data_IF_908473719255
#
_entry.id   IF_908473719255
#
_cell.length_a   1.000
_cell.length_b   1.000
_cell.length_c   1.000
_cell.angle_alpha   90.00
_cell.angle_beta   90.00
_cell.angle_gamma   90.00
#
_symmetry.space_group_name_H-M   'P 1'
#
loop_
_entity.id
_entity.type
_entity.pdbx_description
1 polymer ?
#
# COMPACT_ATOMS: atom_id res chain seq x y z
N UNK A 1 5.41 -7.78 22.74
CA UNK A 1 4.62 -7.54 21.47
C UNK A 1 3.08 -7.22 21.83
N UNK A 2 2.83 -5.70 21.99
CA UNK A 2 1.36 -5.37 22.61
C UNK A 2 0.27 -6.22 22.18
N UNK A 3 -1.03 -6.20 23.01
CA UNK A 3 -1.93 -6.55 22.74
C UNK A 3 -2.79 -6.02 21.01
N UNK A 4 -2.57 -4.51 21.22
CA UNK A 4 -2.89 -3.63 19.96
C UNK A 4 -2.48 -4.17 18.82
N UNK A 5 -1.20 -4.55 18.92
CA UNK A 5 -0.33 -4.47 17.73
C UNK A 5 -0.20 -6.04 17.50
N UNK A 6 -0.53 -7.00 18.20
CA UNK A 6 -0.82 -8.65 17.95
C UNK A 6 -1.97 -8.37 16.91
N UNK A 7 -3.73 -7.88 17.49
CA UNK A 7 -4.71 -7.66 16.71
C UNK A 7 -4.69 -7.02 15.41
N UNK A 8 -3.65 -5.83 15.62
CA UNK A 8 -3.09 -5.28 14.06
C UNK A 8 -2.77 -6.23 13.08
N UNK A 9 -1.82 -6.83 13.26
CA UNK A 9 -0.46 -7.66 12.67
C UNK A 9 -1.73 -9.03 12.31
N UNK A 10 -2.53 -9.58 12.84
CA UNK A 10 -3.46 -11.08 12.85
C UNK A 10 -4.77 -10.01 11.57
N UNK A 11 -5.34 -9.03 11.95
CA UNK A 11 -6.01 -8.70 11.02
C UNK A 11 -5.54 -7.96 9.77
N UNK A 12 -4.40 -7.34 9.52
CA UNK A 12 -3.57 -7.36 8.22
C UNK A 12 -3.39 -8.85 7.70
N UNK A 13 -2.66 -9.48 7.74
CA UNK A 13 -2.51 -11.02 7.78
C UNK A 13 -4.22 -11.68 7.12
N UNK A 14 -5.02 -11.12 8.01
CA UNK A 14 -6.36 -12.03 7.09
C UNK A 14 -6.91 -10.92 5.82
N UNK A 15 -6.84 -10.18 6.21
CA UNK A 15 -7.47 -8.50 5.47
C UNK A 15 -6.68 -8.74 3.91
N UNK A 16 -5.23 -9.04 4.00
CA UNK A 16 -4.24 -9.24 2.58
C UNK A 16 -4.77 -10.62 2.25
N UNK A 17 -5.45 -11.51 2.70
CA UNK A 17 -5.27 -12.76 2.08
C UNK A 17 -6.88 -13.20 1.94
N UNK A 18 -8.08 -12.75 2.60
CA UNK A 18 -9.68 -13.16 2.91
C UNK A 18 -10.31 -11.86 2.27
N UNK A 19 -9.60 -10.53 1.85
CA UNK A 19 -10.34 -9.20 1.95
C UNK A 19 -10.95 -9.57 3.13
N UNK A 20 -11.33 -7.86 3.10
CA UNK A 20 -12.07 -7.12 4.47
C UNK A 20 -13.93 -7.52 4.92
N UNK A 21 -14.35 -7.62 3.49
CA UNK A 21 -15.95 -8.32 3.54
C UNK A 21 -16.17 -9.84 4.37
N UNK A 22 -15.36 -10.92 3.44
CA UNK A 22 -15.16 -11.91 4.17
C UNK A 22 -14.67 -12.36 5.35
N UNK A 23 -13.66 -11.38 5.80
CA UNK A 23 -13.41 -11.78 7.50
C UNK A 23 -13.89 -10.77 8.73
N UNK A 24 -14.94 -12.11 8.92
CA UNK A 24 -15.87 -11.45 10.04
C UNK A 24 -15.03 -11.45 11.44
N UNK A 25 -15.50 -10.75 12.44
CA UNK A 25 -14.94 -10.75 14.14
C UNK A 25 -14.88 -12.02 14.73
N UNK A 26 -15.24 -12.88 14.56
CA UNK A 26 -15.00 -14.52 15.39
C UNK A 26 -13.95 -14.90 14.66
N UNK A 27 -13.04 -14.54 13.34
CA UNK A 27 -12.09 -15.05 12.59
C UNK A 27 -10.79 -14.25 12.98
N UNK A 28 -11.37 -13.13 12.68
CA UNK A 28 -10.43 -12.19 13.56
C UNK A 28 -9.75 -12.48 15.39
N UNK A 29 -10.63 -12.67 16.28
CA UNK A 29 -10.54 -12.90 17.39
C UNK A 29 -9.75 -14.45 17.60
N UNK A 30 -10.21 -15.77 16.98
CA UNK A 30 -9.89 -16.99 16.61
C UNK A 30 -8.22 -16.63 16.28
N UNK A 31 -7.69 -15.90 15.10
CA UNK A 31 -6.70 -15.44 15.03
C UNK A 31 -5.51 -14.56 15.44
N UNK A 32 -6.12 -13.69 16.02
CA UNK A 32 -5.46 -12.64 17.35
C UNK A 32 -5.42 -13.49 18.97
N UNK A 33 -5.83 -15.09 18.54
CA UNK A 33 -5.85 -15.27 20.03
C UNK A 33 -6.04 -14.82 21.37
N UNK A 34 -7.42 -14.24 21.05
CA UNK A 34 -7.94 -13.39 22.16
C UNK A 34 -9.78 -13.58 22.03
N UNK A 35 -10.00 -13.60 23.62
CA UNK A 35 -11.46 -13.49 23.37
C UNK A 35 -12.19 -12.51 22.60
N UNK A 36 -13.15 -12.54 22.31
CA UNK A 36 -14.36 -11.25 21.71
C UNK A 36 -14.42 -10.60 22.39
N UNK A 37 -14.71 -10.42 23.64
CA UNK A 37 -14.47 -8.84 24.81
C UNK A 37 -12.94 -7.93 24.77
N UNK A 38 -12.47 -8.57 24.17
CA UNK A 38 -10.89 -8.24 24.38
C UNK A 38 -10.33 -7.74 23.01
N UNK A 39 -11.10 -8.27 22.13
CA UNK A 39 -10.90 -8.11 20.75
C UNK A 39 -11.96 -6.81 20.85
N UNK A 40 -13.35 -6.67 20.66
CA UNK A 40 -13.98 -5.07 20.83
C UNK A 40 -13.11 -4.13 21.94
N UNK A 41 -12.68 -4.62 22.54
CA UNK A 41 -11.98 -3.45 23.90
C UNK A 41 -11.13 -2.72 22.82
N UNK A 42 -10.01 -3.70 22.33
CA UNK A 42 -8.92 -3.19 21.34
C UNK A 42 -9.28 -2.52 20.23
N UNK A 43 -10.04 -3.39 18.81
CA UNK A 43 -10.69 -2.46 18.33
C UNK A 43 -11.91 -1.78 18.16
N UNK A 44 -12.37 -1.15 18.99
CA UNK A 44 -13.76 -0.93 18.90
C UNK A 44 -14.63 -1.20 17.99
N UNK A 45 -14.79 -1.00 16.68
CA UNK A 45 -15.23 -1.66 15.50
C UNK A 45 -14.49 -2.53 14.64
N UNK A 46 -15.27 -3.08 13.39
CA UNK A 46 -14.56 -3.46 12.23
C UNK A 46 -14.16 -2.42 11.30
N UNK A 47 -15.14 -1.65 11.62
CA UNK A 47 -14.02 -0.18 10.49
C UNK A 47 -13.39 0.07 10.95
N UNK A 48 -13.05 0.65 12.48
CA UNK A 48 -12.29 1.00 13.42
C UNK A 48 -11.11 -0.22 13.25
N UNK A 49 -10.89 -1.22 13.26
CA UNK A 49 -9.83 -1.94 12.91
C UNK A 49 -9.33 -2.31 11.46
N UNK A 50 -10.27 -1.81 10.38
CA UNK A 50 -9.34 -1.65 9.18
C UNK A 50 -8.51 -0.23 8.97
N UNK A 51 -9.11 0.90 9.76
CA UNK A 51 -8.74 1.78 9.49
C UNK A 51 -7.36 1.64 9.78
N UNK A 52 -6.95 1.30 11.48
CA UNK A 52 -5.81 0.90 12.02
C UNK A 52 -5.10 -0.10 11.36
N UNK A 53 -5.54 -0.82 10.56
CA UNK A 53 -4.56 -1.77 9.71
C UNK A 53 -3.96 -1.38 8.28
N UNK A 54 -5.27 -0.61 7.95
CA UNK A 54 -3.98 0.48 6.70
C UNK A 54 -3.13 1.28 7.03
N UNK A 55 -3.59 2.12 8.74
CA UNK A 55 -2.52 3.26 8.87
C UNK A 55 -1.22 2.59 9.67
N UNK A 56 -1.29 1.45 9.98
CA UNK A 56 0.11 0.61 10.35
C UNK A 56 0.69 0.45 9.23
N UNK A 57 -0.24 -0.19 8.38
CA UNK A 57 0.79 -0.38 6.37
C UNK A 57 0.94 0.42 6.02
N UNK A 58 0.41 1.90 5.98
CA UNK A 58 1.15 3.25 5.59
C UNK A 58 2.54 3.27 5.91
N UNK A 59 2.72 3.34 7.18
CA UNK A 59 3.34 3.88 7.96
C UNK A 59 4.61 2.39 7.61
N UNK A 60 4.27 1.20 7.78
CA UNK A 60 5.59 0.41 7.08
C UNK A 60 6.01 0.67 5.42
N UNK A 61 5.07 1.16 4.75
CA UNK A 61 5.21 1.19 3.27
C UNK A 61 6.31 2.40 2.94
N UNK A 62 5.91 2.84 3.86
CA UNK A 62 6.71 4.79 3.29
C UNK A 62 8.08 4.73 4.36
N UNK A 63 7.68 3.75 5.75
CA UNK A 63 9.35 3.69 6.07
C UNK A 63 10.26 2.87 5.29
N UNK A 64 9.79 2.13 3.98
CA UNK A 64 10.66 0.95 2.30
C UNK A 64 11.05 1.96 1.50
N UNK A 65 9.70 2.73 1.54
CA UNK A 65 10.00 4.28 0.30
C UNK A 65 10.70 5.26 0.48
N UNK A 66 11.36 5.11 1.83
CA UNK A 66 12.01 6.49 1.99
C UNK A 66 13.40 6.60 0.68
N UNK A 67 13.28 6.76 -0.29
CA UNK A 67 14.19 6.88 -1.88
C UNK A 67 14.77 8.42 -1.69
N UNK A 68 16.05 8.46 -2.67
CA UNK A 68 15.88 9.41 -3.37
C UNK A 68 15.87 9.47 -5.24
N UNK A 69 15.58 8.09 -5.66
CA UNK A 69 15.41 8.45 -6.92
C UNK A 69 14.36 7.29 -7.25
N UNK A 70 13.70 7.01 -8.09
CA UNK A 70 12.78 7.07 -9.01
C UNK A 70 12.92 5.53 -9.25
N UNK A 71 14.40 5.09 -9.40
CA UNK A 71 14.93 3.85 -9.56
C UNK A 71 14.85 2.87 -8.31
N UNK A 72 15.43 3.55 -7.31
CA UNK A 72 15.56 3.43 -5.53
C UNK A 72 14.11 3.06 -5.49
N UNK A 73 12.90 3.49 -5.52
CA UNK A 73 11.37 3.91 -5.54
C UNK A 73 11.05 2.50 -6.11
N UNK A 74 11.45 2.07 -7.10
CA UNK A 74 10.95 0.87 -7.45
C UNK A 74 11.87 -0.79 -7.08
N UNK A 75 12.73 -0.39 -6.83
CA UNK A 75 13.69 -1.51 -6.43
C UNK A 75 12.92 -2.02 -4.54
N UNK A 76 12.64 -0.42 -4.01
CA UNK A 76 11.93 -0.74 -2.61
C UNK A 76 10.42 -1.45 -2.82
N UNK A 77 9.74 -0.98 -4.15
CA UNK A 77 8.91 -1.82 -4.47
C UNK A 77 8.97 -3.29 -4.58
N UNK A 78 9.92 -3.72 -5.18
CA UNK A 78 10.52 -5.15 -5.34
C UNK A 78 10.39 -5.90 -4.46
N UNK A 79 11.18 -5.57 -3.30
CA UNK A 79 11.12 -5.83 -1.69
C UNK A 79 9.81 -6.09 -1.07
N UNK A 80 9.67 -5.09 -1.21
CA UNK A 80 8.09 -4.44 -0.62
C UNK A 80 7.29 -5.94 -1.08
N UNK A 81 6.95 -5.83 -2.24
CA UNK A 81 6.00 -6.67 -2.42
C UNK A 81 6.77 -8.56 -2.29
N UNK A 82 8.16 -8.87 -2.52
CA UNK A 82 8.18 -9.75 -1.87
C UNK A 82 8.13 -10.34 -0.43
N UNK A 83 8.40 -9.26 0.34
CA UNK A 83 7.67 -9.45 1.49
C UNK A 83 6.32 -9.57 1.96
N UNK A 84 5.46 -8.70 1.76
CA UNK A 84 4.07 -8.49 1.99
C UNK A 84 3.20 -9.54 1.15
N UNK A 85 3.95 -10.25 0.05
CA UNK A 85 3.14 -11.01 -1.39
C UNK A 85 2.83 -10.89 -1.98
N UNK A 86 3.31 -10.94 -3.01
CA UNK A 86 2.09 -10.51 -4.60
C UNK A 86 0.66 -9.99 -4.46
N UNK A 87 -0.14 -9.88 -3.91
CA UNK A 87 -1.23 -9.40 -3.11
C UNK A 87 -1.82 -8.51 -3.82
N UNK A 88 -1.24 -6.87 -4.52
CA UNK A 88 -1.83 -6.15 -5.08
C UNK A 88 -1.49 -4.79 -3.44
N UNK A 89 -2.29 -3.90 -4.39
CA UNK A 89 -2.49 -2.55 -3.12
C UNK A 89 -3.85 -2.97 -2.64
N UNK A 90 -3.88 -3.42 -1.35
CA UNK A 90 -4.15 -3.53 0.46
C UNK A 90 -5.45 -1.94 0.39
N UNK A 91 -4.77 -0.91 -0.06
CA UNK A 91 -5.98 0.26 -0.28
C UNK A 91 -6.67 -0.48 -0.98
N UNK A 92 -6.54 -0.26 -2.45
CA UNK A 92 -7.29 -0.20 -3.76
C UNK A 92 -8.25 -1.30 -3.31
N UNK A 93 -7.78 -2.23 -2.69
CA UNK A 93 -8.98 -3.25 -2.07
C UNK A 93 -9.56 -3.05 -1.53
N UNK A 94 -9.58 -2.66 -0.06
CA UNK A 94 -10.40 -1.91 0.87
C UNK A 94 -11.33 -0.90 0.02
N UNK A 95 -11.08 -0.43 -0.72
CA UNK A 95 -11.88 0.72 -1.40
C UNK A 95 -12.60 0.10 -2.33
N UNK A 96 -11.91 -1.09 -2.94
CA UNK A 96 -13.32 -1.62 -4.15
C UNK A 96 -14.46 -2.66 -3.10
N UNK A 97 -13.74 -3.02 -1.54
CA UNK A 97 -14.75 -3.84 -1.15
C UNK A 97 -15.34 -3.20 0.02
N UNK A 98 -15.27 -1.94 0.48
CA UNK A 98 -16.36 -0.77 0.89
C UNK A 98 -17.20 0.08 0.38
N UNK A 99 -16.85 -0.19 -0.98
CA UNK A 99 -17.50 1.22 -1.99
C UNK A 99 -17.04 2.28 -2.17
N UNK A 100 -16.33 2.61 -1.56
CA UNK A 100 -15.99 4.19 -0.54
C UNK A 100 -16.74 4.81 -0.07
N UNK A 101 -18.08 3.94 0.50
CA UNK A 101 -18.90 4.60 1.34
C UNK A 101 -18.95 5.04 2.40
N UNK A 102 -17.51 4.43 3.18
CA UNK A 102 -17.55 4.36 4.40
C UNK A 102 -15.95 5.71 4.16
N UNK A 103 -16.77 6.93 5.50
CA UNK A 103 -15.51 7.85 4.86
C UNK A 103 -14.39 7.93 6.05
N UNK A 104 -14.39 7.23 6.68
CA UNK A 104 -13.34 6.52 7.90
C UNK A 104 -11.99 6.16 6.71
N UNK A 105 -12.23 5.21 6.12
CA UNK A 105 -11.64 4.20 5.62
C UNK A 105 -11.31 4.67 4.39
N UNK A 106 -12.12 6.02 3.10
CA UNK A 106 -12.35 6.63 2.03
C UNK A 106 -11.05 7.63 2.76
N UNK A 107 -10.94 8.13 3.23
CA UNK A 107 -9.59 9.42 4.07
C UNK A 107 -8.28 8.80 3.92
N UNK A 108 -8.58 7.71 4.84
CA UNK A 108 -7.08 7.00 4.91
C UNK A 108 -6.49 6.46 4.06
N UNK A 109 -7.04 5.99 2.65
CA UNK A 109 -7.09 5.63 1.18
C UNK A 109 -6.49 6.58 0.47
N UNK A 110 -7.11 7.65 0.39
CA UNK A 110 -7.18 9.07 -0.13
C UNK A 110 -5.77 9.59 0.46
N UNK A 111 -5.63 9.59 1.39
CA UNK A 111 -4.06 10.39 2.05
C UNK A 111 -2.74 9.17 1.72
N UNK A 112 -3.27 7.88 1.59
CA UNK A 112 -2.12 6.92 1.50
C UNK A 112 -1.93 7.31 0.01
N UNK A 113 -3.01 7.45 -0.98
CA UNK A 113 -2.66 7.86 -2.50
C UNK A 113 -2.15 9.41 -2.42
N UNK A 114 -2.74 10.01 -2.20
CA UNK A 114 -2.14 10.95 -2.30
C UNK A 114 -0.38 11.65 -1.77
N UNK A 115 -0.16 10.72 -0.68
CA UNK A 115 1.39 10.37 -0.41
C UNK A 115 2.43 10.24 -1.36
N UNK A 116 1.56 8.97 -2.12
CA UNK A 116 2.58 8.61 -2.90
C UNK A 116 2.76 9.16 -4.10
N UNK A 117 1.40 9.95 -4.56
CA UNK A 117 1.56 11.34 -5.43
C UNK A 117 2.91 12.14 -5.21
N UNK A 118 2.44 12.34 -3.89
CA UNK A 118 3.54 13.36 -3.19
C UNK A 118 5.05 12.73 -3.62
N UNK A 119 5.39 11.89 -3.21
CA UNK A 119 6.60 11.06 -3.17
C UNK A 119 7.45 10.99 -4.55
N UNK A 120 6.52 10.31 -5.43
CA UNK A 120 6.75 10.49 -6.99
C UNK A 120 7.23 11.89 -7.99
N UNK A 121 6.22 12.91 -7.51
CA UNK A 121 6.41 13.96 -7.92
C UNK A 121 7.38 14.83 -7.31
N UNK A 122 7.98 14.76 -5.97
CA UNK A 122 8.83 15.10 -5.17
C UNK A 122 10.21 14.68 -6.29
N UNK A 123 10.39 12.84 -6.16
CA UNK A 123 11.89 11.99 -7.22
C UNK A 123 11.85 12.80 -8.20
N UNK A 124 11.19 13.07 -9.43
CA UNK A 124 10.88 13.24 -10.52
C UNK A 124 11.66 14.79 -10.50
N UNK A 125 10.86 15.89 -9.92
CA UNK A 125 11.24 16.64 -9.94
C UNK A 125 12.81 17.33 -9.50
N UNK A 126 12.97 16.12 -8.22
CA UNK A 126 14.19 16.22 -7.78
C UNK A 126 15.83 16.10 -9.19
N UNK A 127 15.00 14.83 -10.13
CA UNK A 127 16.21 13.56 -10.93
C UNK A 127 16.39 15.01 -12.65
N UNK A 128 15.13 15.57 -12.33
CA UNK A 128 15.27 16.46 -13.83
C UNK A 128 15.35 17.97 -13.50
N UNK A 129 15.05 18.12 -12.49
CA UNK A 129 15.57 19.66 -12.09
C UNK A 129 14.66 20.83 -12.01
N UNK A 130 13.42 20.27 -12.29
CA UNK A 130 12.13 20.81 -12.83
C UNK A 130 11.01 20.06 -12.11
N UNK A 131 9.45 20.83 -12.22
CA UNK A 131 8.89 20.02 -11.73
C UNK A 131 7.84 19.81 -13.04
N UNK A 132 7.68 18.54 -13.48
CA UNK A 132 6.57 17.91 -14.75
C UNK A 132 5.47 16.65 -14.03
N UNK A 133 4.31 17.57 -13.82
CA UNK A 133 3.23 16.62 -13.50
C UNK A 133 3.14 15.43 -13.91
N UNK A 134 3.30 15.52 -15.61
CA UNK A 134 2.61 14.67 -16.86
C UNK A 134 3.50 13.19 -15.94
N UNK A 135 4.95 13.56 -16.64
CA UNK A 135 6.47 12.40 -16.25
C UNK A 135 5.82 11.93 -14.73
N UNK A 136 6.01 12.95 -13.69
CA UNK A 136 5.60 12.17 -12.42
C UNK A 136 3.77 11.07 -12.62
N UNK A 137 2.80 11.50 -13.13
CA UNK A 137 1.54 10.91 -13.43
C UNK A 137 2.01 9.28 -14.17
N UNK A 138 3.07 9.54 -15.47
CA UNK A 138 3.50 8.42 -15.95
C UNK A 138 3.98 7.17 -15.18
N UNK A 139 5.10 8.00 -13.92
CA UNK A 139 5.64 7.20 -13.28
C UNK A 139 4.72 6.64 -12.28
N UNK A 140 3.92 7.32 -11.85
CA UNK A 140 3.02 7.17 -10.86
C UNK A 140 1.59 5.37 -11.40
N UNK A 141 1.40 6.25 -12.96
CA UNK A 141 1.15 4.56 -13.50
C UNK A 141 1.99 3.35 -13.72
N UNK A 142 3.20 3.38 -14.07
CA UNK A 142 3.82 1.91 -13.75
C UNK A 142 3.99 1.85 -12.75
N UNK A 143 4.10 2.22 -11.52
CA UNK A 143 3.89 2.09 -10.13
C UNK A 143 3.01 0.99 -10.00
N UNK A 144 1.64 1.78 -10.13
CA UNK A 144 0.48 1.26 -9.64
C UNK A 144 0.36 0.18 -10.39
N UNK A 145 0.52 -0.25 -12.02
CA UNK A 145 0.68 -0.86 -12.84
C UNK A 145 1.38 -2.12 -12.29
N UNK A 146 2.61 -1.81 -12.06
CA UNK A 146 3.12 -3.28 -11.22
C UNK A 146 2.71 -3.83 -10.35
N UNK A 147 2.72 -2.81 -9.27
CA UNK A 147 2.07 -3.24 -8.39
C UNK A 147 0.64 -4.35 -8.40
N UNK A 148 0.12 -4.01 -9.01
CA UNK A 148 -1.23 -4.59 -9.84
C UNK A 148 -0.57 -5.89 -10.79
N UNK A 149 0.23 -5.97 -11.51
CA UNK A 149 0.49 -6.79 -12.52
C UNK A 149 1.10 -8.08 -11.42
N UNK A 150 2.27 -7.29 -10.48
CA UNK A 150 2.73 -8.62 -9.91
C UNK A 150 1.57 -9.90 -8.95
N UNK A 151 0.42 -9.48 -8.94
CA UNK A 151 -0.21 -10.47 -8.54
C UNK A 151 -0.83 -11.83 -9.56
N UNK A 152 -0.70 -11.77 -10.58
CA UNK A 152 -0.54 -12.71 -11.88
C UNK A 152 0.42 -13.25 -12.74
N UNK A 153 1.74 -11.97 -12.78
CA UNK A 153 2.74 -11.92 -13.57
C UNK A 153 3.75 -12.10 -12.53
N UNK A 154 3.52 -12.15 -11.26
CA UNK A 154 4.78 -12.21 -10.34
C UNK A 154 5.62 -10.85 -10.35
N UNK A 155 6.78 -10.36 -9.43
CA UNK A 155 7.14 -9.39 -8.85
C UNK A 155 8.01 -9.09 -10.36
N UNK A 156 8.74 -10.10 -11.23
CA UNK A 156 9.33 -9.59 -12.34
C UNK A 156 8.85 -8.27 -12.75
N UNK A 157 7.13 -7.69 -13.31
CA UNK A 157 7.07 -6.70 -13.29
C UNK A 157 7.64 -5.34 -12.93
N UNK A 158 8.04 -5.25 -11.56
CA UNK A 158 8.18 -4.01 -11.29
C UNK A 158 9.72 -4.18 -11.89
N UNK A 159 10.35 -4.85 -12.06
CA UNK A 159 11.91 -4.41 -13.12
C UNK A 159 11.44 -4.01 -14.71
N UNK A 160 10.72 -4.53 -15.18
CA UNK A 160 9.92 -3.71 -16.33
C UNK A 160 9.12 -2.68 -16.23
N UNK A 161 8.34 -2.08 -15.14
CA UNK A 161 8.28 -0.71 -15.25
C UNK A 161 9.67 0.25 -14.73
N UNK A 162 10.34 -0.48 -13.33
CA UNK A 162 11.47 0.76 -13.47
C UNK A 162 12.44 0.62 -14.51
N UNK A 163 12.76 -0.30 -15.76
CA UNK A 163 13.16 -0.23 -16.99
C UNK A 163 12.59 0.97 -17.74
N UNK A 164 11.38 1.24 -17.78
CA UNK A 164 10.41 1.90 -18.53
C UNK A 164 10.28 3.66 -17.54
N UNK A 165 10.17 3.41 -16.43
CA UNK A 165 10.22 4.60 -15.90
C UNK A 165 11.87 5.68 -15.93
N UNK A 166 13.15 4.96 -16.01
CA UNK A 166 14.62 5.45 -16.31
C UNK A 166 14.17 5.74 -18.06
N UNK A 167 13.79 4.67 -18.61
CA UNK A 167 14.10 5.79 -20.33
C UNK A 167 12.73 6.72 -20.39
N UNK A 168 11.77 7.13 -19.56
CA UNK A 168 10.69 8.31 -19.54
C UNK A 168 11.87 9.29 -19.00
N UNK A 169 12.53 8.91 -18.08
CA UNK A 169 13.28 9.88 -17.12
C UNK A 169 14.75 10.47 -18.16
N UNK A 170 15.14 9.56 -19.13
CA UNK A 170 16.43 10.16 -19.39
C UNK A 170 15.51 10.91 -20.82
N UNK A 171 15.03 10.50 -21.28
CA UNK A 171 13.94 11.96 -22.44
C UNK A 171 13.39 12.95 -22.07
N UNK A 172 13.33 12.82 -20.60
CA UNK A 172 12.85 13.92 -19.92
C UNK A 172 14.26 14.82 -19.62
N UNK A 173 15.71 14.66 -19.36
CA UNK A 173 17.06 15.34 -19.56
C UNK A 173 17.45 15.97 -20.65
N UNK A 174 17.11 15.51 -21.62
CA UNK A 174 17.68 15.91 -22.84
C UNK A 174 17.25 16.42 -23.77
#
# INVERSE_FOLDING_TARGET
MDTKNKLISAAGSLFSRHGFNATGMDRLTQAAGMSSRTLYKHAGSKTALIVRVLEARDQRFFAQMEEQSITGLFDALDDWLREEGCLGCLFLRAYGETGGDNPQIAAVIRAHKEKTWQTIRRLVASEIGHEDDRLAEQILILFEGATAAAIYRGVGTVATARDTAALLLAGAKA
#
